data_IF_303794182400
#
_entry.id   IF_303794182400
#
_cell.length_a   1.000
_cell.length_b   1.000
_cell.length_c   1.000
_cell.angle_alpha   90.00
_cell.angle_beta   90.00
_cell.angle_gamma   90.00
#
_symmetry.space_group_name_H-M   'P 1'
#
loop_
_entity.id
_entity.type
_entity.pdbx_description
1 polymer ?
#
# COMPACT_ATOMS: atom_id res chain seq x y z
N UNK A 1 -2.54 12.18 6.23
CA UNK A 1 -3.88 12.25 5.87
C UNK A 1 -4.05 11.39 4.47
N UNK A 2 -4.98 10.49 4.90
CA UNK A 2 -5.06 8.73 4.13
C UNK A 2 -5.61 9.52 2.36
N UNK A 3 -6.91 10.70 2.04
CA UNK A 3 -6.92 11.32 1.24
C UNK A 3 -5.62 11.91 0.34
N UNK A 4 -4.93 12.44 1.24
CA UNK A 4 -3.79 12.70 0.22
C UNK A 4 -2.75 11.56 -0.36
N UNK A 5 -2.76 10.58 0.69
CA UNK A 5 -1.62 9.24 -0.38
C UNK A 5 -2.43 8.84 -1.51
N UNK A 6 -3.73 8.79 -1.29
CA UNK A 6 -4.88 8.25 -2.67
C UNK A 6 -4.83 8.95 -3.62
N UNK A 7 -4.66 10.47 -3.42
CA UNK A 7 -4.62 11.51 -4.27
C UNK A 7 -2.96 11.79 -5.34
N UNK A 8 -2.05 11.86 -4.77
CA UNK A 8 -0.73 11.34 -4.62
C UNK A 8 -0.75 10.21 -5.73
N UNK A 9 -1.31 9.30 -5.60
CA UNK A 9 -0.82 7.92 -6.35
C UNK A 9 -1.26 7.79 -7.41
N UNK A 10 -2.71 8.65 -7.39
CA UNK A 10 -3.42 9.07 -8.89
C UNK A 10 -3.14 9.88 -9.57
N UNK A 11 -1.99 10.77 -8.83
CA UNK A 11 -1.52 11.48 -10.03
C UNK A 11 -0.32 11.17 -10.86
N UNK A 12 -0.26 9.96 -10.49
CA UNK A 12 0.95 9.29 -10.90
C UNK A 12 0.73 8.46 -11.95
N UNK A 13 -0.33 7.18 -10.89
CA UNK A 13 -0.89 6.09 -11.58
C UNK A 13 -1.68 6.56 -13.04
N UNK A 14 -2.49 7.43 -12.76
CA UNK A 14 -3.62 7.98 -13.57
C UNK A 14 -4.99 7.43 -12.96
N UNK A 15 -6.08 6.72 -13.82
CA UNK A 15 -7.46 6.87 -13.53
C UNK A 15 -7.35 5.20 -12.95
N UNK A 16 -7.53 5.53 -11.18
CA UNK A 16 -7.59 4.18 -10.90
C UNK A 16 -8.77 3.73 -10.46
N UNK A 17 -10.14 3.76 -11.60
CA UNK A 17 -10.95 2.99 -11.46
C UNK A 17 -10.55 1.60 -12.17
N UNK A 18 -11.35 0.80 -11.63
CA UNK A 18 -10.85 -0.69 -11.62
C UNK A 18 -9.72 -1.10 -11.39
N UNK A 19 -8.64 -0.60 -10.90
CA UNK A 19 -7.39 -0.61 -10.87
C UNK A 19 -7.57 -1.56 -9.22
N UNK A 20 -6.60 -2.55 -9.50
CA UNK A 20 -6.24 -3.55 -8.03
C UNK A 20 -4.90 -3.13 -7.56
N UNK A 21 -5.57 -2.63 -5.83
CA UNK A 21 -4.29 -1.75 -5.18
C UNK A 21 -4.45 -2.69 -4.36
N UNK A 22 -2.89 -3.05 -3.67
CA UNK A 22 -2.62 -3.67 -2.42
C UNK A 22 -2.21 -2.73 -2.13
N UNK A 23 -2.59 -2.43 -0.58
CA UNK A 23 -1.96 -1.51 1.00
C UNK A 23 -1.39 -2.28 1.25
N UNK A 24 -0.45 -2.23 1.82
CA UNK A 24 0.61 -2.87 2.33
C UNK A 24 0.79 -2.33 3.87
N UNK A 25 -0.06 -2.97 5.16
CA UNK A 25 0.26 -2.81 6.25
C UNK A 25 -0.88 -2.14 6.58
N UNK A 26 -1.46 -3.24 7.98
CA UNK A 26 -2.96 -2.67 8.18
C UNK A 26 -2.76 -2.12 9.78
N UNK A 27 -1.70 -1.92 10.39
CA UNK A 27 -1.22 -1.52 11.71
C UNK A 27 -0.55 -0.08 11.71
N UNK A 28 -0.96 0.37 12.99
CA UNK A 28 -0.26 1.69 13.27
C UNK A 28 0.91 2.34 12.96
N UNK A 29 1.88 1.55 12.97
CA UNK A 29 3.52 1.12 12.62
C UNK A 29 3.81 -0.22 12.49
N UNK A 30 5.00 -0.51 11.88
CA UNK A 30 5.82 -2.01 11.56
C UNK A 30 5.91 -2.25 13.11
N UNK A 31 5.95 -3.84 13.34
CA UNK A 31 5.97 -4.58 14.04
C UNK A 31 5.17 -4.40 15.13
N UNK A 32 4.02 -3.62 15.65
CA UNK A 32 3.35 -3.93 16.11
C UNK A 32 1.71 -4.13 15.75
N UNK A 33 1.30 -4.83 16.39
CA UNK A 33 0.11 -5.20 15.89
C UNK A 33 -1.45 -4.87 16.48
N UNK A 34 -1.42 -3.81 15.93
CA UNK A 34 -2.47 -2.91 16.61
C UNK A 34 -3.22 -1.63 15.10
N UNK A 35 -4.15 -1.68 15.02
CA UNK A 35 -5.08 -1.08 14.14
C UNK A 35 -5.60 0.29 14.60
N UNK A 36 -5.51 0.39 15.70
CA UNK A 36 -5.73 1.93 16.36
C UNK A 36 -5.10 2.71 15.52
N UNK A 37 -5.66 3.75 15.37
CA UNK A 37 -5.14 5.32 14.42
C UNK A 37 -4.85 5.01 13.28
N UNK A 38 -4.57 3.60 13.27
CA UNK A 38 -4.11 3.38 11.56
C UNK A 38 -4.59 4.11 10.54
N UNK A 39 -4.14 4.53 9.23
CA UNK A 39 -4.99 5.19 8.60
C UNK A 39 -4.81 3.96 7.90
N UNK A 40 -5.09 2.81 7.64
CA UNK A 40 -5.60 1.78 6.80
C UNK A 40 -6.66 1.96 6.10
N UNK A 41 -7.74 2.21 7.53
CA UNK A 41 -9.42 2.24 6.75
C UNK A 41 -9.62 3.45 6.04
N UNK A 42 -8.43 4.58 6.31
CA UNK A 42 -8.75 5.83 5.26
C UNK A 42 -8.49 5.74 3.72
N UNK A 43 -7.70 5.12 3.69
CA UNK A 43 -6.87 4.61 2.24
C UNK A 43 -8.09 3.64 1.79
N UNK A 44 -7.95 2.93 2.48
CA UNK A 44 -9.10 1.77 1.78
C UNK A 44 -10.31 2.53 1.12
N UNK A 45 -10.81 3.26 2.09
CA UNK A 45 -11.86 4.29 1.78
C UNK A 45 -11.97 5.06 0.50
N UNK A 46 -10.31 5.82 0.60
CA UNK A 46 -10.25 6.64 -0.58
C UNK A 46 -10.02 5.90 -1.99
N UNK A 47 -9.40 4.91 -1.35
CA UNK A 47 -9.19 4.00 -2.96
C UNK A 47 -10.58 3.45 -2.81
N UNK A 48 -11.52 3.21 -2.52
CA UNK A 48 -12.76 2.71 -3.08
C UNK A 48 -13.60 3.98 -4.08
N UNK A 49 -13.60 4.83 -2.89
CA UNK A 49 -14.27 6.33 -3.68
C UNK A 49 -14.07 6.14 -4.99
N UNK A 50 -12.32 5.96 -5.52
CA UNK A 50 -12.12 6.38 -7.06
C UNK A 50 -12.35 5.16 -7.78
N UNK A 51 -13.10 4.01 -7.52
CA UNK A 51 -13.50 2.98 -7.48
C UNK A 51 -12.51 1.85 -8.02
N UNK A 52 -11.37 1.99 -6.93
CA UNK A 52 -10.71 1.14 -7.24
C UNK A 52 -10.90 -0.25 -6.67
N UNK A 53 -10.36 -1.27 -6.48
CA UNK A 53 -10.19 -2.46 -5.43
C UNK A 53 -9.06 -2.91 -5.09
N UNK A 54 -9.51 -2.33 -3.14
CA UNK A 54 -8.38 -1.91 -2.72
C UNK A 54 -8.22 -3.84 -1.63
N UNK A 55 -6.81 -4.20 -1.92
CA UNK A 55 -6.45 -5.46 -0.67
C UNK A 55 -5.17 -4.95 -0.07
N UNK A 56 -5.72 -5.68 1.18
CA UNK A 56 -4.66 -5.28 2.10
C UNK A 56 -3.96 -6.59 2.67
N UNK A 57 -2.47 -6.23 2.69
CA UNK A 57 -1.60 -7.47 3.29
C UNK A 57 -1.14 -7.31 4.59
N UNK A 58 -0.67 -7.71 5.50
CA UNK A 58 -0.06 -7.62 6.70
C UNK A 58 0.32 -8.87 6.99
N UNK A 59 1.88 -8.53 7.77
CA UNK A 59 2.38 -10.22 7.94
C UNK A 59 2.06 -10.32 9.40
N UNK A 60 1.48 -10.24 10.37
CA UNK A 60 1.47 -9.61 11.57
C UNK A 60 -0.35 -10.60 11.59
N UNK A 61 -1.29 -10.20 10.64
CA UNK A 61 -2.35 -10.58 10.49
C UNK A 61 -3.20 -11.94 10.05
N UNK A 62 -3.61 -12.65 10.06
CA UNK A 62 -4.19 -13.89 9.15
C UNK A 62 -5.25 -13.22 8.42
N UNK A 63 -5.44 -13.89 7.57
CA UNK A 63 -6.67 -13.36 6.27
C UNK A 63 -8.17 -13.09 6.90
N UNK A 64 -8.33 -14.04 7.70
CA UNK A 64 -9.08 -14.02 8.65
C UNK A 64 -9.39 -12.96 9.80
N UNK A 65 -8.45 -12.22 9.92
CA UNK A 65 -8.34 -11.81 10.97
C UNK A 65 -8.74 -9.59 9.95
N UNK A 66 -8.00 -10.14 8.79
CA UNK A 66 -8.20 -8.91 8.45
C UNK A 66 -9.44 -8.77 7.56
N UNK A 67 -10.17 -9.72 7.21
CA UNK A 67 -11.56 -9.94 6.77
C UNK A 67 -11.90 -9.58 8.18
N UNK A 68 -12.34 -9.74 9.25
CA UNK A 68 -12.95 -9.30 10.62
C UNK A 68 -13.00 -7.89 10.77
N UNK A 69 -11.97 -7.17 9.94
CA UNK A 69 -11.76 -5.67 10.44
C UNK A 69 -12.65 -4.90 9.10
N UNK A 70 -13.09 -5.93 8.55
CA UNK A 70 -13.71 -5.24 6.60
C UNK A 70 -12.50 -5.31 5.59
N UNK A 71 -11.81 -5.64 6.16
CA UNK A 71 -10.79 -5.37 4.68
C UNK A 71 -10.21 -7.04 3.82
N UNK A 72 -10.37 -6.23 2.67
CA UNK A 72 -10.20 -7.54 2.10
C UNK A 72 -8.68 -8.07 1.70
N UNK A 73 -8.27 -9.59 2.02
CA UNK A 73 -7.00 -9.65 2.14
C UNK A 73 -6.50 -10.07 0.96
N UNK A 74 -4.79 -9.73 0.82
CA UNK A 74 -4.29 -9.75 0.00
C UNK A 74 -3.89 -11.19 -0.22
N UNK A 75 -3.95 -11.87 -1.22
CA UNK A 75 -3.16 -13.13 -1.56
C UNK A 75 -1.91 -13.00 -2.24
N UNK A 76 -0.90 -13.86 -1.93
CA UNK A 76 0.47 -13.52 -2.40
C UNK A 76 0.21 -14.20 -3.73
N UNK A 77 0.81 -13.45 -4.34
CA UNK A 77 0.85 -13.90 -6.22
C UNK A 77 -0.48 -13.17 -6.82
N UNK A 78 -1.17 -12.78 -6.50
CA UNK A 78 -2.36 -11.71 -7.04
C UNK A 78 -1.25 -10.84 -7.73
N UNK A 79 -1.89 -10.64 -9.00
CA UNK A 79 -1.40 -9.34 -9.85
C UNK A 79 -2.18 -7.69 -9.21
N UNK A 80 -1.12 -6.77 -9.06
CA UNK A 80 -1.83 -6.06 -8.75
C UNK A 80 -1.13 -4.86 -9.72
N UNK A 81 -2.03 -3.28 -10.04
CA UNK A 81 -1.17 -2.90 -10.68
C UNK A 81 -0.75 -1.56 -9.98
N UNK A 82 -1.24 -1.10 -8.38
CA UNK A 82 -0.30 -0.17 -7.89
C UNK A 82 -0.51 -0.65 -6.23
N UNK A 83 0.66 0.12 -5.67
CA UNK A 83 0.47 -0.26 -3.98
C UNK A 83 0.87 0.80 -3.17
N UNK A 84 0.28 0.95 -1.79
CA UNK A 84 0.51 1.92 -1.32
C UNK A 84 1.07 1.28 0.14
N UNK A 85 2.17 1.52 0.73
CA UNK A 85 3.07 1.88 1.70
C UNK A 85 2.43 1.79 2.61
N UNK A 86 1.55 1.60 4.08
CA UNK A 86 0.92 1.95 4.82
C UNK A 86 1.81 2.25 6.52
N UNK A 87 2.19 1.16 6.34
CA UNK A 87 2.94 0.30 7.53
C UNK A 87 4.51 -0.01 7.32
N UNK A 88 5.28 0.44 8.37
CA UNK A 88 6.51 0.12 7.84
C UNK A 88 7.26 -0.95 8.50
N UNK A 89 6.68 -2.24 7.92
CA UNK A 89 7.10 -3.47 8.83
C UNK A 89 8.38 -3.96 8.25
N UNK A 90 9.56 -4.48 9.03
CA UNK A 90 10.86 -4.84 8.47
C UNK A 90 10.41 -5.67 7.29
N UNK A 91 9.83 -6.94 7.31
CA UNK A 91 9.08 -7.26 6.08
C UNK A 91 9.29 -6.65 4.68
N UNK A 92 8.85 -5.76 4.65
CA UNK A 92 8.41 -4.86 3.26
C UNK A 92 9.44 -4.12 2.90
N UNK A 93 10.99 -4.55 3.50
CA UNK A 93 12.02 -3.56 2.96
C UNK A 93 13.04 -5.00 2.67
N UNK A 94 12.49 -5.90 2.65
CA UNK A 94 12.69 -7.50 1.49
C UNK A 94 11.96 -7.40 0.13
N UNK A 95 10.95 -6.94 0.36
CA UNK A 95 10.23 -6.85 -0.95
C UNK A 95 10.70 -6.29 -2.43
N UNK A 96 10.84 -6.99 -3.31
CA UNK A 96 11.00 -6.96 -5.03
C UNK A 96 9.60 -6.62 -5.52
N UNK A 97 9.61 -6.10 -7.18
CA UNK A 97 8.43 -6.64 -7.47
C UNK A 97 8.05 -7.93 -8.15
N UNK A 98 8.40 -8.51 -7.77
CA UNK A 98 8.79 -10.09 -7.51
C UNK A 98 7.07 -10.71 -6.76
N UNK A 99 7.24 -9.87 -5.80
CA UNK A 99 6.66 -10.34 -4.37
C UNK A 99 4.95 -9.47 -4.62
N UNK A 100 4.82 -8.79 -5.77
CA UNK A 100 3.50 -7.87 -6.14
C UNK A 100 4.03 -7.47 -8.19
N UNK A 101 3.49 -8.96 -8.22
CA UNK A 101 3.31 -8.84 -9.83
C UNK A 101 2.27 -7.79 -10.10
N UNK A 102 3.14 -7.39 -11.19
CA UNK A 102 2.35 -6.34 -12.26
C UNK A 102 2.52 -4.94 -11.75
N UNK A 103 2.78 -4.68 -10.51
CA UNK A 103 3.04 -3.91 -10.25
C UNK A 103 3.53 -2.52 -10.83
N UNK A 104 3.10 -1.54 -11.24
CA UNK A 104 3.60 -0.64 -11.87
C UNK A 104 3.90 1.48 -11.18
N UNK A 105 2.90 1.54 -9.65
CA UNK A 105 3.31 2.54 -9.26
C UNK A 105 3.18 2.19 -7.69
N UNK A 106 4.57 2.54 -6.81
CA UNK A 106 4.64 2.27 -5.38
C UNK A 106 4.64 3.38 -4.30
N UNK A 107 3.39 4.16 -3.90
CA UNK A 107 3.56 4.49 -2.92
C UNK A 107 3.95 4.02 -1.76
N UNK A 108 5.39 4.90 -1.40
CA UNK A 108 6.41 4.59 0.19
C UNK A 108 5.29 5.41 0.81
N UNK A 109 4.48 5.45 1.52
CA UNK A 109 3.67 6.42 2.76
C UNK A 109 4.98 6.41 3.97
N UNK A 110 5.87 5.53 4.21
CA UNK A 110 6.48 5.93 4.92
C UNK A 110 7.90 6.57 4.56
N UNK A 111 8.61 6.55 3.72
CA UNK A 111 9.74 7.02 3.15
C UNK A 111 10.82 5.91 3.69
N UNK A 112 10.41 4.48 3.54
CA UNK A 112 11.65 3.34 4.28
C UNK A 112 11.81 2.80 2.94
N UNK A 113 11.59 2.46 1.76
CA UNK A 113 11.76 1.54 0.50
C UNK A 113 12.93 2.39 0.11
N UNK A 114 13.56 1.25 -0.85
CA UNK A 114 14.84 1.43 -1.53
C UNK A 114 14.70 1.47 -2.98
N UNK A 115 14.22 2.85 -4.02
CA UNK A 115 14.00 2.60 -5.22
C UNK A 115 14.72 1.33 -6.00
N UNK A 116 16.08 1.32 -5.98
CA UNK A 116 16.69 0.86 -6.29
C UNK A 116 16.02 -0.83 -6.20
N UNK A 117 15.52 -1.16 -5.02
CA UNK A 117 15.31 -2.68 -5.29
C UNK A 117 13.78 -2.68 -6.11
N UNK A 118 13.74 -1.99 -6.84
CA UNK A 118 12.18 -1.74 -7.62
C UNK A 118 12.23 -1.26 -9.02
N UNK A 119 12.99 -2.16 -9.71
CA UNK A 119 13.48 -1.83 -10.78
C UNK A 119 12.03 -1.92 -11.97
N UNK A 120 11.63 -0.88 -12.75
CA UNK A 120 10.37 -0.94 -13.48
C UNK A 120 9.46 -0.65 -13.17
N UNK A 121 9.41 -0.38 -11.54
CA UNK A 121 8.52 0.43 -10.66
C UNK A 121 8.59 1.73 -10.33
N UNK A 122 7.79 3.04 -10.26
CA UNK A 122 7.93 4.56 -10.11
C UNK A 122 7.85 4.01 -8.39
N UNK A 123 8.60 4.47 -7.73
CA UNK A 123 8.39 4.69 -5.95
C UNK A 123 8.38 6.00 -6.11
N UNK A 124 7.35 6.42 -5.07
CA UNK A 124 7.20 7.80 -4.69
C UNK A 124 6.95 7.81 -3.46
N UNK A 125 7.81 8.48 -2.82
CA UNK A 125 7.73 9.11 -1.59
C UNK A 125 6.64 9.89 -0.84
N UNK A 126 5.91 9.89 -0.34
CA UNK A 126 4.87 10.40 0.58
C UNK A 126 5.74 11.08 1.92
N UNK A 127 5.41 12.70 1.64
CA UNK A 127 6.38 13.10 3.20
C UNK A 127 7.12 13.27 2.76
N UNK A 128 8.05 13.62 1.63
CA UNK A 128 10.18 13.33 1.78
C UNK A 128 9.43 14.90 0.57
N UNK A 129 10.98 15.94 1.09
CA UNK A 129 11.13 16.94 -0.02
C UNK A 129 11.22 16.60 -1.12
N UNK A 130 10.81 16.71 -1.74
CA UNK A 130 11.22 16.46 -3.26
C UNK A 130 12.08 17.59 -3.79
N UNK A 131 12.73 18.49 -3.12
CA UNK A 131 13.37 19.75 -3.12
C UNK A 131 14.88 19.08 -4.19
N UNK A 132 15.61 18.22 -3.90
CA UNK A 132 16.47 17.51 -4.47
C UNK A 132 15.73 17.23 -5.61
#
# INVERSE_FOLDING_TARGET
MPGRAVQRLADVYGDLRGATVVVLGACYRGGVKETAFSGVFGVVDALRARGAAPFVHDPLFTAAELAALGLEPYRDGVRVDAAVLQADHQEYRGFTPADLPGVSVLLDGRGVLDPARWPGVTVIALGRSTVG
#
